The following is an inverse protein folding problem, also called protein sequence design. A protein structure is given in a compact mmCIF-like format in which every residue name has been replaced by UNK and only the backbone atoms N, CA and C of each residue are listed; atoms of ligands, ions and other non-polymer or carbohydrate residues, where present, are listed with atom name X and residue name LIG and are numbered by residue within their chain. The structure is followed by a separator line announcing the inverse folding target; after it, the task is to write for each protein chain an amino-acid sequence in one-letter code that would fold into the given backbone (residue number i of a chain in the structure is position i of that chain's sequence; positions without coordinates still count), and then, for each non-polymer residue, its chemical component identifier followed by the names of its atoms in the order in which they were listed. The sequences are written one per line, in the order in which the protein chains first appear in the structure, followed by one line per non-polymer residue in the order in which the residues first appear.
data_IF_197260992599
#
_entry.id   IF_197260992599
#
_cell.length_a   1.000
_cell.length_b   1.000
_cell.length_c   1.000
_cell.angle_alpha   90.00
_cell.angle_beta   90.00
_cell.angle_gamma   90.00
#
_symmetry.space_group_name_H-M   'P 1'
#
loop_
_entity.id
_entity.type
_entity.pdbx_description
1 polymer ?
#
# COMPACT_ATOMS: atom_id res chain seq x y z
N UNK A 1 22.26 -6.76 41.07
CA UNK A 1 20.40 -6.27 41.17
C UNK A 1 19.92 -6.42 39.62
N UNK A 2 18.91 -7.46 39.57
CA UNK A 2 18.38 -8.45 38.33
C UNK A 2 17.34 -7.55 38.51
N UNK A 3 17.21 -6.93 37.27
CA UNK A 3 16.42 -5.65 36.60
C UNK A 3 14.80 -7.02 36.43
N UNK A 4 13.66 -6.73 36.87
CA UNK A 4 12.65 -7.54 36.49
C UNK A 4 12.43 -7.74 35.02
N UNK A 5 12.05 -8.61 34.51
CA UNK A 5 11.55 -8.83 33.08
C UNK A 5 10.34 -8.20 33.31
N UNK A 6 10.46 -7.28 31.73
CA UNK A 6 9.49 -6.88 31.30
C UNK A 6 8.53 -7.70 31.59
N UNK A 7 7.21 -6.49 31.86
CA UNK A 7 5.97 -6.89 31.47
C UNK A 7 5.64 -7.70 29.85
N UNK A 8 5.87 -9.20 29.68
CA UNK A 8 5.57 -9.66 28.37
C UNK A 8 4.32 -9.00 27.74
N UNK A 9 4.27 -8.87 26.34
CA UNK A 9 3.58 -8.42 25.57
C UNK A 9 1.71 -9.51 26.19
N UNK A 10 0.89 -8.88 26.19
CA UNK A 10 -0.40 -9.60 26.21
C UNK A 10 -0.53 -11.09 25.33
N UNK A 11 -0.53 -11.93 25.30
CA UNK A 11 -0.72 -12.74 24.17
C UNK A 11 -2.38 -12.42 23.88
N UNK A 12 -2.17 -12.65 22.73
CA UNK A 12 -3.60 -12.52 21.64
C UNK A 12 -4.83 -12.93 22.08
N UNK A 13 -4.74 -14.00 22.93
CA UNK A 13 -6.00 -14.82 23.75
C UNK A 13 -6.25 -14.15 24.95
N UNK A 14 -5.22 -13.22 25.76
CA UNK A 14 -5.88 -12.08 27.00
C UNK A 14 -7.04 -11.48 26.81
N UNK A 15 -7.66 -11.59 27.50
CA UNK A 15 -9.10 -11.22 27.95
C UNK A 15 -9.25 -9.74 28.12
N UNK A 16 -9.99 -8.74 27.62
CA UNK A 16 -9.78 -7.33 28.44
C UNK A 16 -10.99 -7.96 29.50
N UNK A 17 -10.24 -7.03 30.66
CA UNK A 17 -10.80 -7.33 31.87
C UNK A 17 -11.84 -6.18 32.51
N UNK A 18 -13.57 -6.50 33.43
CA UNK A 18 -14.01 -5.60 34.08
C UNK A 18 -13.44 -4.16 33.81
N UNK A 19 -12.29 -4.23 34.98
CA UNK A 19 -12.06 -3.57 35.55
C UNK A 19 -10.72 -2.33 34.44
N UNK A 20 -10.43 -2.64 32.99
CA UNK A 20 -10.29 -2.37 32.12
C UNK A 20 -10.90 -1.47 31.45
N UNK A 21 -11.98 -2.44 31.26
CA UNK A 21 -13.07 -1.58 30.33
C UNK A 21 -14.08 -0.61 31.44
N UNK A 22 -14.09 -0.46 32.76
CA UNK A 22 -14.91 0.30 33.21
C UNK A 22 -14.07 1.76 33.70
N UNK A 23 -12.66 1.46 33.20
CA UNK A 23 -11.54 2.63 33.56
C UNK A 23 -11.71 3.38 32.39
N UNK A 24 -11.74 2.40 31.11
CA UNK A 24 -11.93 3.32 29.88
C UNK A 24 -13.20 3.77 29.35
N UNK A 25 -14.06 3.56 30.23
CA UNK A 25 -15.26 4.30 29.54
C UNK A 25 -15.45 5.37 30.60
N UNK A 26 -14.79 5.57 31.95
CA UNK A 26 -14.47 6.58 32.53
C UNK A 26 -13.87 8.08 31.98
N UNK A 27 -12.76 7.21 31.70
CA UNK A 27 -11.51 8.22 30.84
C UNK A 27 -11.80 8.92 29.14
N UNK A 28 -12.65 8.04 28.83
CA UNK A 28 -12.92 8.27 27.59
C UNK A 28 -14.70 8.73 27.50
N UNK A 29 -15.15 9.43 29.16
CA UNK A 29 -16.45 10.35 29.11
C UNK A 29 -16.92 11.12 28.08
N UNK A 30 -15.42 12.12 27.70
CA UNK A 30 -15.63 13.71 27.69
C UNK A 30 -14.66 13.41 26.32
N UNK A 31 -14.34 12.84 25.53
CA UNK A 31 -13.77 12.67 24.21
C UNK A 31 -14.65 13.66 23.16
N UNK A 32 -14.24 14.49 22.66
CA UNK A 32 -14.80 15.39 21.81
C UNK A 32 -14.42 14.99 20.59
N UNK A 33 -15.18 15.48 19.43
CA UNK A 33 -14.57 15.71 17.90
C UNK A 33 -14.66 14.18 16.80
N UNK A 34 -14.47 14.25 15.87
CA UNK A 34 -14.38 13.59 14.97
C UNK A 34 -13.68 12.93 13.91
N UNK A 35 -13.84 11.72 13.28
CA UNK A 35 -12.96 11.19 12.06
C UNK A 35 -12.94 11.77 10.80
N UNK A 36 -12.41 11.99 9.97
CA UNK A 36 -11.93 12.49 8.67
C UNK A 36 -12.32 12.58 7.27
N UNK A 37 -13.35 13.19 6.81
CA UNK A 37 -13.02 13.38 5.64
C UNK A 37 -14.70 11.95 4.63
N UNK A 38 -14.48 10.84 5.47
CA UNK A 38 -15.14 9.87 4.63
C UNK A 38 -16.10 8.97 5.62
N UNK A 39 -15.70 9.11 7.06
CA UNK A 39 -16.99 8.32 7.56
C UNK A 39 -17.94 9.05 8.91
N UNK A 40 -17.44 10.49 8.63
CA UNK A 40 -18.34 11.04 9.90
C UNK A 40 -18.81 10.63 11.17
N UNK A 41 -18.09 9.89 11.68
CA UNK A 41 -18.19 9.25 12.68
C UNK A 41 -17.96 10.20 14.21
N UNK A 42 -18.93 10.40 15.03
CA UNK A 42 -18.27 11.18 16.30
C UNK A 42 -17.66 10.52 17.43
N UNK A 43 -17.04 11.20 18.30
CA UNK A 43 -16.28 10.59 18.99
C UNK A 43 -17.21 9.58 20.00
N UNK A 44 -18.35 10.10 20.50
CA UNK A 44 -19.13 9.03 21.19
C UNK A 44 -19.71 7.58 20.95
N UNK A 45 -19.27 7.78 19.19
CA UNK A 45 -19.51 5.95 18.81
C UNK A 45 -18.57 5.46 18.68
N UNK A 46 -17.47 6.21 18.44
CA UNK A 46 -15.92 5.61 18.45
C UNK A 46 -15.40 4.72 19.61
N UNK A 47 -16.06 6.25 21.03
CA UNK A 47 -15.90 5.57 22.25
C UNK A 47 -16.61 4.08 22.46
N UNK A 48 -17.68 3.60 21.63
CA UNK A 48 -18.29 2.54 22.35
C UNK A 48 -17.32 0.98 21.37
N UNK A 49 -16.83 1.89 20.26
CA UNK A 49 -15.81 0.38 19.90
C UNK A 49 -14.78 0.07 20.83
N UNK A 50 -14.54 0.46 22.07
CA UNK A 50 -13.65 -0.08 22.77
C UNK A 50 -13.94 -1.03 23.51
N UNK A 51 -13.03 -2.09 23.97
CA UNK A 51 -13.36 -3.75 24.37
C UNK A 51 -13.34 -3.85 25.15
N UNK A 52 -14.19 -5.29 24.81
CA UNK A 52 -15.59 -5.21 26.00
C UNK A 52 -14.96 -6.21 26.90
N UNK A 53 -15.34 -6.16 28.32
CA UNK A 53 -15.01 -7.17 29.37
C UNK A 53 -14.99 -8.68 28.67
N UNK A 54 -14.19 -9.45 29.04
CA UNK A 54 -13.84 -11.00 28.47
C UNK A 54 -13.74 -10.73 26.41
N UNK A 55 -13.82 -9.63 26.00
CA UNK A 55 -12.88 -9.42 24.54
C UNK A 55 -11.54 -9.58 24.46
N UNK A 56 -11.20 -10.30 23.86
CA UNK A 56 -10.00 -10.63 23.29
C UNK A 56 -9.60 -10.02 21.98
N UNK A 57 -8.34 -9.20 21.41
CA UNK A 57 -8.01 -8.64 20.31
C UNK A 57 -8.40 -9.43 18.75
N UNK A 58 -8.21 -10.86 19.35
CA UNK A 58 -8.74 -11.58 18.13
C UNK A 58 -10.17 -11.18 17.37
N UNK A 59 -11.06 -10.81 18.30
CA UNK A 59 -12.39 -11.34 18.44
C UNK A 59 -12.90 -9.81 17.56
N UNK A 60 -11.65 -9.10 17.52
CA UNK A 60 -11.63 -7.20 17.42
C UNK A 60 -12.20 -7.83 15.32
N UNK A 61 -13.13 -6.66 15.17
CA UNK A 61 -12.95 -6.54 13.61
C UNK A 61 -11.70 -4.94 13.11
N UNK A 62 -11.09 -5.15 12.00
CA UNK A 62 -10.64 -3.96 11.28
C UNK A 62 -11.22 -2.71 11.42
N UNK A 63 -12.33 -2.44 11.57
CA UNK A 63 -12.64 -1.31 11.62
C UNK A 63 -13.00 -0.83 13.20
N UNK A 64 -13.27 -1.98 14.28
CA UNK A 64 -13.39 -1.77 15.90
C UNK A 64 -11.80 -1.43 16.30
N UNK A 65 -11.16 -2.15 15.57
CA UNK A 65 -9.40 -2.03 15.75
C UNK A 65 -9.05 -0.87 15.32
N UNK A 66 -9.37 -0.05 14.45
CA UNK A 66 -9.00 1.18 14.21
C UNK A 66 -9.86 2.44 15.03
N UNK A 67 -10.70 2.19 15.52
CA UNK A 67 -11.86 2.72 16.50
C UNK A 67 -10.73 3.17 17.87
N UNK A 68 -10.65 1.39 18.31
CA UNK A 68 -10.05 1.85 19.86
C UNK A 68 -8.28 2.28 19.16
N UNK A 69 -7.89 2.21 18.29
CA UNK A 69 -6.32 3.13 17.60
C UNK A 69 -6.51 4.50 18.20
N UNK A 70 -7.64 5.00 17.12
CA UNK A 70 -7.72 6.00 17.04
C UNK A 70 -7.94 6.85 18.72
N UNK A 71 -8.52 5.79 19.77
CA UNK A 71 -8.73 6.37 21.03
C UNK A 71 -7.71 6.20 21.50
N UNK A 72 -6.77 5.26 21.70
CA UNK A 72 -5.59 5.21 22.34
C UNK A 72 -4.69 6.37 22.08
N UNK A 73 -4.73 6.57 20.72
CA UNK A 73 -3.64 7.69 20.24
C UNK A 73 -4.06 8.83 20.97
N UNK A 74 -5.06 9.18 20.78
CA UNK A 74 -6.03 10.35 21.39
C UNK A 74 -5.33 10.23 22.73
N UNK A 75 -5.23 9.43 24.09
CA UNK A 75 -5.10 9.42 24.86
C UNK A 75 -3.66 9.93 25.51
N UNK A 76 -3.00 9.59 24.39
CA UNK A 76 -1.47 9.05 24.55
C UNK A 76 -0.61 10.45 23.97
N UNK A 77 -1.19 11.05 23.26
CA UNK A 77 -0.66 12.20 22.11
C UNK A 77 0.23 13.06 23.24
N UNK A 78 -0.63 13.42 23.88
CA UNK A 78 -0.43 14.91 24.56
C UNK A 78 0.70 14.19 26.09
N UNK A 79 0.98 13.46 25.81
CA UNK A 79 1.91 12.99 26.71
C UNK A 79 3.19 12.55 26.05
N UNK A 80 3.51 12.45 24.67
CA UNK A 80 4.98 12.61 23.77
C UNK A 80 5.30 13.76 23.09
N UNK A 81 6.26 14.13 23.19
CA UNK A 81 6.66 15.58 22.46
C UNK A 81 7.08 15.54 21.24
N UNK A 82 6.64 16.18 20.36
CA UNK A 82 6.56 15.97 18.89
C UNK A 82 6.73 14.87 18.04
N UNK A 83 5.37 14.86 17.84
CA UNK A 83 4.27 13.79 17.62
C UNK A 83 4.35 13.66 16.05
N UNK A 84 5.00 15.25 15.40
CA UNK A 84 5.08 15.10 13.75
C UNK A 84 5.83 13.98 12.87
N UNK A 85 5.81 12.93 13.74
CA UNK A 85 6.72 11.74 12.38
C UNK A 85 5.26 10.72 12.61
N UNK A 86 4.23 10.50 13.39
CA UNK A 86 3.69 9.94 13.35
C UNK A 86 2.18 10.51 11.92
N UNK A 87 2.36 9.74 10.73
CA UNK A 87 1.92 10.16 9.56
C UNK A 87 0.24 10.01 10.03
N UNK A 88 -0.38 10.57 10.86
CA UNK A 88 -2.07 10.56 11.23
C UNK A 88 -2.76 11.45 11.13
N UNK A 89 -3.08 12.72 10.06
CA UNK A 89 -3.73 13.80 9.83
C UNK A 89 -5.09 12.73 10.20
N UNK A 90 -5.81 12.39 10.39
CA UNK A 90 -6.85 11.69 10.03
C UNK A 90 -7.97 12.05 11.22
N UNK A 91 -7.35 11.45 12.61
CA UNK A 91 -7.88 11.50 13.74
C UNK A 91 -8.03 13.04 14.34
N UNK A 92 -9.48 13.82 14.06
CA UNK A 92 -9.48 15.31 15.41
C UNK A 92 -9.80 14.45 16.64
N UNK A 93 -9.99 13.29 16.99
CA UNK A 93 -10.74 12.99 18.39
C UNK A 93 -9.87 13.62 19.39
N UNK A 94 -9.89 14.42 20.61
CA UNK A 94 -9.44 15.27 21.40
C UNK A 94 -10.36 14.29 22.69
N UNK A 95 -9.21 13.55 23.60
CA UNK A 95 -9.98 12.94 24.84
C UNK A 95 -9.05 13.74 25.87
N UNK A 96 -9.16 13.50 27.42
CA UNK A 96 -8.15 13.71 28.70
C UNK A 96 -7.17 13.23 28.68
N UNK A 97 -5.92 13.86 28.99
CA UNK A 97 -4.50 12.87 29.08
C UNK A 97 -4.96 11.66 30.07
N UNK A 98 -4.87 11.00 29.50
CA UNK A 98 -4.56 9.18 30.36
C UNK A 98 -3.32 7.99 29.47
N UNK A 99 -2.21 8.62 29.63
CA UNK A 99 -1.27 7.87 29.07
C UNK A 99 -1.30 6.74 29.06
N UNK A 100 -1.38 5.94 30.23
CA UNK A 100 -1.58 4.93 31.05
C UNK A 100 -2.52 4.35 29.87
N UNK A 101 -4.04 4.41 29.82
CA UNK A 101 -4.99 3.54 28.87
C UNK A 101 -5.03 3.75 27.79
N UNK A 102 -4.00 4.87 27.40
CA UNK A 102 -3.39 5.20 25.91
C UNK A 102 -2.37 3.56 25.26
N UNK A 103 -1.65 3.44 26.29
CA UNK A 103 -0.12 2.50 26.18
C UNK A 103 -1.24 1.30 26.67
N UNK A 104 -2.47 1.27 27.00
CA UNK A 104 -2.94 -0.22 27.98
C UNK A 104 -3.31 -0.72 26.58
N UNK A 105 -4.14 0.58 25.54
CA UNK A 105 -5.25 0.09 24.36
C UNK A 105 -4.05 -0.61 23.51
N UNK A 106 -2.96 0.31 23.38
CA UNK A 106 -1.84 0.00 22.31
C UNK A 106 -1.38 -1.05 22.29
N UNK A 107 -0.84 -1.64 23.57
CA UNK A 107 -0.88 -3.03 23.95
C UNK A 107 -1.50 -4.28 23.99
N UNK A 108 -2.81 -3.51 24.07
CA UNK A 108 -4.41 -5.17 23.67
C UNK A 108 -4.07 -5.14 22.30
N UNK A 109 -4.10 -4.07 21.43
CA UNK A 109 -4.14 -3.98 19.57
C UNK A 109 -2.92 -4.87 19.63
N UNK A 110 -1.67 -4.41 19.80
CA UNK A 110 -0.64 -5.31 19.20
C UNK A 110 -0.58 -6.72 19.94
N UNK A 111 -1.35 -7.08 20.77
CA UNK A 111 -1.05 -8.28 21.02
C UNK A 111 0.06 -8.64 21.41
N UNK A 112 0.41 -9.92 21.11
CA UNK A 112 2.01 -10.91 21.44
C UNK A 112 2.94 -10.63 20.05
N UNK A 113 2.66 -9.46 18.88
CA UNK A 113 3.46 -9.26 18.30
C UNK A 113 2.94 -8.55 16.68
N UNK A 114 3.73 -8.54 16.00
CA UNK A 114 3.52 -8.36 14.37
C UNK A 114 2.34 -9.50 13.66
N UNK A 115 2.21 -10.36 14.27
CA UNK A 115 1.52 -11.77 13.42
C UNK A 115 -0.08 -11.41 13.91
N UNK A 116 -0.40 -11.21 15.05
CA UNK A 116 -1.55 -11.10 15.95
C UNK A 116 -2.54 -9.60 15.78
N UNK A 117 -1.82 -8.93 15.82
CA UNK A 117 -2.12 -7.01 15.91
C UNK A 117 -3.50 -6.92 15.20
N UNK A 118 -3.98 -5.99 15.80
CA UNK A 118 -5.15 -5.31 15.02
C UNK A 118 -4.81 -4.02 15.01
N UNK A 119 -5.82 -3.46 13.92
CA UNK A 119 -5.49 -2.32 13.86
C UNK A 119 -4.42 -1.42 12.82
N UNK A 120 -3.85 -0.41 12.99
CA UNK A 120 -3.01 0.06 12.14
C UNK A 120 -1.33 -0.23 12.36
N UNK A 121 -0.62 0.18 11.60
CA UNK A 121 0.55 -0.49 11.75
C UNK A 121 1.30 0.34 12.57
N UNK A 122 1.24 1.48 13.06
CA UNK A 122 1.75 2.38 13.64
C UNK A 122 1.42 2.43 15.24
N UNK A 123 0.36 1.58 15.61
CA UNK A 123 0.67 1.38 17.05
C UNK A 123 2.04 0.89 17.61
N UNK A 124 3.12 0.47 17.05
CA UNK A 124 4.31 -0.22 17.19
C UNK A 124 5.11 0.72 17.81
N UNK A 125 4.72 2.18 16.65
CA UNK A 125 5.34 3.62 16.69
C UNK A 125 4.75 4.43 18.11
N UNK A 126 3.57 4.45 17.77
CA UNK A 126 3.33 4.50 19.55
C UNK A 126 3.62 4.29 20.60
N UNK A 127 3.93 2.61 20.65
CA UNK A 127 4.48 2.36 21.69
C UNK A 127 6.31 2.24 22.31
N UNK A 128 7.08 2.61 20.79
CA UNK A 128 8.29 2.84 20.68
C UNK A 128 8.16 4.23 21.46
N UNK A 129 7.51 5.64 21.01
CA UNK A 129 7.70 6.77 21.45
C UNK A 129 7.10 6.89 23.46
N UNK A 130 5.93 6.20 23.45
CA UNK A 130 6.06 5.63 25.25
C UNK A 130 7.02 5.40 25.80
N UNK A 131 7.75 4.62 25.35
CA UNK A 131 9.01 3.71 25.97
C UNK A 131 9.78 5.15 26.24
N UNK A 132 9.97 5.61 24.87
CA UNK A 132 11.07 6.62 24.76
C UNK A 132 11.21 7.65 25.72
N UNK A 133 9.79 8.36 25.45
CA UNK A 133 9.54 9.45 26.41
C UNK A 133 9.31 9.18 27.68
N UNK A 134 8.56 7.95 28.10
CA UNK A 134 8.01 7.75 29.91
C UNK A 134 6.74 8.48 29.91
N UNK A 135 5.62 8.16 28.88
CA UNK A 135 4.94 8.35 28.74
C UNK A 135 3.82 7.36 29.64
N UNK A 136 3.79 7.76 30.98
CA UNK A 136 3.06 6.30 32.04
C UNK A 136 3.95 5.01 32.02
N UNK A 137 4.82 4.94 31.25
CA UNK A 137 5.51 3.95 31.59
C UNK A 137 7.38 4.42 32.17
N UNK A 138 7.83 3.29 32.50
CA UNK A 138 9.23 3.95 33.03
C UNK A 138 10.04 4.01 31.51
N UNK A 139 10.78 5.22 31.28
CA UNK A 139 11.43 5.66 30.13
C UNK A 139 11.86 4.21 30.13
N UNK A 140 12.88 3.23 28.30
CA UNK A 140 13.15 1.75 28.50
C UNK A 140 13.34 1.57 26.95
N UNK A 141 14.79 2.72 27.02
CA UNK A 141 15.23 2.58 25.52
C UNK A 141 15.12 1.84 24.52
N UNK A 142 15.55 0.58 24.96
CA UNK A 142 15.86 -1.16 24.54
C UNK A 142 14.34 -1.70 24.36
N UNK A 143 13.31 -1.31 24.99
CA UNK A 143 11.93 -1.15 24.59
C UNK A 143 11.73 -0.50 23.50
N UNK A 144 11.94 0.67 23.24
CA UNK A 144 11.57 1.66 22.37
C UNK A 144 11.85 1.69 21.17
N UNK A 145 13.40 0.67 20.90
CA UNK A 145 14.12 0.47 19.86
C UNK A 145 13.34 -1.17 19.42
N UNK A 146 12.61 -1.85 19.98
CA UNK A 146 12.59 -3.05 20.02
C UNK A 146 11.09 -2.40 18.95
N UNK A 147 10.39 -1.23 19.85
CA UNK A 147 8.85 -1.77 19.16
C UNK A 147 9.05 -0.62 17.74
N UNK A 148 9.98 0.25 17.17
CA UNK A 148 10.71 1.13 16.04
C UNK A 148 10.89 -0.29 15.45
N UNK A 149 11.44 -1.38 15.52
CA UNK A 149 11.94 -2.48 14.85
C UNK A 149 10.74 -3.03 13.80
N UNK A 150 10.03 -3.52 15.25
CA UNK A 150 8.39 -3.79 14.76
C UNK A 150 7.72 -3.17 13.48
N UNK A 151 7.64 -1.64 13.97
CA UNK A 151 7.09 -0.85 13.02
C UNK A 151 7.64 -0.59 11.81
N UNK A 152 8.89 -0.98 12.00
CA UNK A 152 10.02 -1.05 10.78
C UNK A 152 9.87 -2.02 9.72
N UNK A 153 9.40 -3.26 9.93
CA UNK A 153 9.42 -4.39 9.48
C UNK A 153 8.09 -4.68 9.03
N UNK A 154 7.18 -3.78 9.51
CA UNK A 154 5.69 -3.68 9.30
C UNK A 154 5.47 -2.47 8.57
N UNK A 155 6.35 -1.58 7.41
CA UNK A 155 6.47 -0.85 6.50
C UNK A 155 6.47 0.35 6.92
N UNK A 156 6.66 0.54 7.84
CA UNK A 156 6.97 2.30 8.13
C UNK A 156 8.51 2.65 8.19
N UNK A 157 8.81 3.49 6.97
CA UNK A 157 10.05 3.96 6.41
C UNK A 157 10.70 4.98 6.83
N UNK A 158 9.93 5.96 7.51
CA UNK A 158 10.36 6.92 8.57
C UNK A 158 10.76 6.80 9.26
N UNK A 159 11.17 5.64 9.97
CA UNK A 159 12.39 5.19 11.32
C UNK A 159 13.71 4.77 10.69
N UNK A 160 14.22 5.40 11.08
CA UNK A 160 15.99 5.61 11.24
C UNK A 160 16.28 4.71 12.05
N UNK A 161 17.66 4.11 11.79
CA UNK A 161 18.98 3.27 12.41
C UNK A 161 19.28 3.71 13.75
N UNK A 162 18.99 5.16 14.24
CA UNK A 162 18.75 5.68 15.47
C UNK A 162 17.12 5.03 15.92
N UNK A 163 16.68 5.10 15.52
CA UNK A 163 15.40 4.69 16.28
C UNK A 163 15.13 2.85 16.49
N UNK A 164 15.66 2.38 15.59
CA UNK A 164 15.89 0.84 15.56
C UNK A 164 16.77 -0.15 15.88
N UNK A 165 17.98 0.89 15.70
CA UNK A 165 19.35 -0.12 15.40
C UNK A 165 20.06 0.65 17.06
N UNK A 166 21.30 -0.67 17.31
CA UNK A 166 21.85 -0.48 18.40
C UNK A 166 22.95 1.24 18.16
N UNK A 167 23.36 1.08 16.80
CA UNK A 167 24.10 2.10 16.45
C UNK A 167 23.60 2.90 15.17
N UNK A 168 23.51 3.98 15.23
CA UNK A 168 23.43 4.86 13.51
C UNK A 168 23.68 4.22 12.51
N UNK A 169 24.48 3.95 12.45
CA UNK A 169 25.45 3.11 11.74
C UNK A 169 25.03 1.27 11.10
N UNK A 170 24.03 1.23 11.99
CA UNK A 170 23.69 -0.31 11.63
C UNK A 170 22.77 -0.36 10.29
N UNK A 171 22.66 -1.42 9.51
CA UNK A 171 22.00 -1.68 8.35
C UNK A 171 20.38 -2.55 9.14
N UNK A 172 19.28 -2.36 8.78
CA UNK A 172 18.29 -3.04 8.62
C UNK A 172 18.59 -4.47 8.53
N UNK A 173 18.70 -4.88 7.77
CA UNK A 173 19.75 -6.33 7.40
C UNK A 173 20.57 -7.13 8.25
N UNK A 174 21.40 -6.15 8.84
CA UNK A 174 21.93 -6.94 9.93
C UNK A 174 21.31 -7.04 11.08
N UNK A 175 20.58 -6.19 11.46
CA UNK A 175 20.24 -6.17 13.06
C UNK A 175 18.90 -7.14 12.94
N UNK A 176 18.50 -7.14 11.53
CA UNK A 176 17.21 -8.41 11.61
C UNK A 176 17.68 -9.70 11.33
N UNK A 177 19.31 -9.70 10.90
CA UNK A 177 19.78 -11.29 10.89
C UNK A 177 19.92 -11.98 12.13
N UNK A 178 19.42 -11.09 13.13
CA UNK A 178 20.07 -11.64 14.71
C UNK A 178 19.06 -12.79 15.03
N UNK A 179 19.28 -13.41 16.09
CA UNK A 179 17.86 -14.74 15.77
C UNK A 179 16.78 -14.36 16.70
N UNK A 180 16.52 -13.58 17.45
CA UNK A 180 15.57 -13.20 17.80
C UNK A 180 14.52 -12.17 16.98
N UNK A 181 15.07 -11.15 16.31
CA UNK A 181 14.71 -10.62 15.25
C UNK A 181 14.71 -11.16 14.23
N UNK A 182 15.17 -12.47 13.67
CA UNK A 182 15.13 -13.19 12.51
C UNK A 182 13.55 -13.77 13.19
N UNK A 183 13.28 -14.46 14.16
CA UNK A 183 12.07 -15.10 14.82
C UNK A 183 10.85 -14.48 14.59
N UNK A 184 11.20 -13.02 14.89
CA UNK A 184 10.12 -11.94 14.88
C UNK A 184 9.66 -11.61 13.85
N UNK A 185 10.38 -11.38 12.74
CA UNK A 185 10.63 -11.70 11.23
C UNK A 185 9.95 -12.79 10.43
N UNK A 186 10.21 -14.16 10.80
CA UNK A 186 9.96 -15.07 10.40
C UNK A 186 8.13 -14.99 10.54
N UNK A 187 8.11 -14.75 12.03
CA UNK A 187 6.34 -14.89 12.20
C UNK A 187 5.57 -14.09 11.59
N UNK A 188 6.07 -12.81 11.53
CA UNK A 188 5.03 -11.64 10.77
C UNK A 188 5.12 -12.24 9.14
N UNK A 189 6.66 -12.61 8.30
CA UNK A 189 6.29 -13.09 7.32
C UNK A 189 5.20 -14.18 6.83
N UNK A 190 5.43 -15.63 8.14
CA UNK A 190 4.32 -16.59 7.90
C UNK A 190 2.82 -15.94 8.05
N UNK A 191 2.82 -15.14 9.08
CA UNK A 191 1.42 -14.30 9.30
C UNK A 191 0.66 -13.33 7.77
N UNK A 192 1.44 -13.59 6.76
CA UNK A 192 1.64 -12.67 5.56
C UNK A 192 1.39 -11.19 5.48
N UNK A 193 2.25 -10.67 6.56
CA UNK A 193 2.83 -9.36 6.30
C UNK A 193 3.95 -9.22 5.01
N UNK A 194 3.25 -8.04 4.25
CA UNK A 194 3.64 -8.31 3.02
C UNK A 194 5.25 -7.52 2.82
N UNK A 195 5.51 -6.38 3.74
CA UNK A 195 6.75 -5.89 4.07
C UNK A 195 8.10 -6.92 5.10
N UNK A 196 6.91 -7.90 5.57
CA UNK A 196 7.75 -8.58 6.65
C UNK A 196 8.23 -10.28 5.47
N UNK A 197 7.43 -10.19 4.34
CA UNK A 197 7.90 -11.15 3.49
C UNK A 197 8.89 -10.76 2.57
N UNK A 198 9.37 -9.02 2.16
CA UNK A 198 10.07 -8.94 1.15
C UNK A 198 11.08 -8.86 2.02
N UNK A 199 11.42 -8.50 2.99
CA UNK A 199 12.83 -8.44 4.15
C UNK A 199 13.41 -9.68 4.25
N UNK A 200 12.62 -10.93 4.91
CA UNK A 200 12.98 -12.19 4.77
C UNK A 200 13.04 -12.41 3.99
N UNK A 201 12.60 -12.33 2.48
CA UNK A 201 12.92 -12.52 1.43
C UNK A 201 14.91 -12.55 0.82
N UNK A 202 14.99 -10.97 1.45
CA UNK A 202 16.48 -10.41 1.15
C UNK A 202 17.36 -11.26 2.00
N UNK A 203 16.68 -11.52 3.36
CA UNK A 203 17.54 -12.15 3.79
C UNK A 203 18.10 -13.84 3.50
N UNK A 204 17.06 -14.17 3.08
CA UNK A 204 17.63 -15.47 2.58
C UNK A 204 17.68 -16.00 1.01
N UNK A 205 17.93 -15.04 0.29
CA UNK A 205 18.27 -14.49 -1.22
C UNK A 205 19.65 -15.50 -0.85
N UNK A 206 21.18 -15.26 -0.08
CA UNK A 206 21.93 -16.34 -0.03
C UNK A 206 22.01 -17.26 -0.28
N UNK A 207 21.04 -17.99 0.67
CA UNK A 207 21.07 -19.21 1.36
C UNK A 207 20.28 -20.23 0.84
N UNK A 208 18.75 -19.11 0.45
CA UNK A 208 17.79 -20.17 0.14
C UNK A 208 16.68 -19.58 -0.82
N UNK A 209 17.42 -19.62 -1.86
CA UNK A 209 16.60 -18.92 -2.87
C UNK A 209 14.97 -19.06 -3.52
N UNK A 210 14.93 -20.20 -3.12
CA UNK A 210 13.24 -20.70 -3.25
C UNK A 210 12.65 -20.17 -2.63
N UNK A 211 12.45 -20.42 -1.36
CA UNK A 211 12.16 -19.80 -0.06
C UNK A 211 11.31 -18.40 -0.25
N UNK A 212 13.53 -17.66 -0.80
CA UNK A 212 13.10 -15.94 -0.94
C UNK A 212 12.40 -15.43 -1.80
N UNK A 213 12.20 -16.71 -3.19
CA UNK A 213 11.25 -16.57 -4.37
C UNK A 213 9.72 -16.42 -3.77
N UNK A 214 9.49 -17.17 -3.40
CA UNK A 214 8.46 -17.49 -2.42
C UNK A 214 7.63 -16.27 -2.10
N UNK A 215 8.42 -15.46 -0.95
CA UNK A 215 7.84 -15.24 -0.03
C UNK A 215 8.41 -13.35 -0.86
N UNK A 216 9.27 -13.14 -1.88
CA UNK A 216 9.06 -12.15 -2.80
C UNK A 216 7.63 -12.00 -3.52
N UNK A 217 7.41 -13.72 -4.03
CA UNK A 217 5.73 -13.89 -4.94
C UNK A 217 4.46 -13.15 -3.92
N UNK A 218 4.47 -14.04 -2.56
CA UNK A 218 3.44 -13.54 -1.89
C UNK A 218 3.28 -12.02 -1.19
N UNK A 219 4.45 -11.33 -1.45
CA UNK A 219 4.72 -10.20 -1.08
C UNK A 219 4.20 -9.48 -2.08
N UNK A 220 4.19 -9.37 -3.16
CA UNK A 220 3.80 -8.89 -4.23
C UNK A 220 2.16 -8.86 -5.07
N UNK A 221 1.99 -10.41 -3.98
CA UNK A 221 0.85 -10.47 -4.56
C UNK A 221 -0.09 -9.64 -4.11
N UNK A 222 0.80 -8.98 -2.18
CA UNK A 222 -0.43 -7.76 -1.85
C UNK A 222 0.07 -6.85 -2.09
N UNK A 223 0.15 -6.70 -3.14
CA UNK A 223 0.40 -5.16 -3.82
C UNK A 223 1.79 -4.17 -3.30
N UNK A 224 2.91 -5.07 -2.98
CA UNK A 224 3.92 -4.88 -2.51
C UNK A 224 4.88 -4.32 -3.75
N UNK A 225 4.78 -3.03 -3.95
CA UNK A 225 5.71 -2.29 -5.58
C UNK A 225 7.18 -3.00 -5.77
N UNK A 226 7.54 -2.62 -4.13
CA UNK A 226 9.34 -3.21 -4.08
C UNK A 226 9.68 -4.52 -3.82
N UNK A 227 8.17 -5.63 -3.58
CA UNK A 227 8.48 -6.84 -3.87
C UNK A 227 8.33 -7.28 -5.20
N UNK A 228 7.34 -6.46 -5.83
CA UNK A 228 7.35 -6.77 -7.29
C UNK A 228 8.61 -6.54 -7.85
N UNK A 229 9.17 -5.32 -7.86
CA UNK A 229 10.18 -4.81 -9.05
C UNK A 229 11.61 -5.65 -8.51
N UNK A 230 11.37 -6.25 -6.81
CA UNK A 230 12.89 -6.94 -6.67
C UNK A 230 12.75 -8.44 -7.43
N UNK A 231 11.14 -9.08 -7.31
CA UNK A 231 11.15 -10.13 -7.79
C UNK A 231 11.71 -9.43 -9.12
N UNK A 232 11.18 -9.29 -10.01
CA UNK A 232 11.05 -9.17 -11.62
C UNK A 232 12.59 -8.76 -12.00
N UNK A 233 13.38 -8.02 -10.90
CA UNK A 233 14.72 -7.57 -11.43
C UNK A 233 15.41 -9.25 -11.57
N UNK A 234 15.53 -10.08 -9.66
CA UNK A 234 15.78 -10.99 -9.81
C UNK A 234 15.44 -12.24 -10.93
N UNK A 235 13.95 -12.14 -11.41
CA UNK A 235 13.75 -12.79 -12.28
C UNK A 235 14.28 -12.85 -13.88
N UNK A 236 14.75 -11.48 -13.56
CA UNK A 236 15.58 -11.11 -15.74
C UNK A 236 16.85 -11.41 -15.31
N UNK A 237 17.55 -10.96 -14.10
CA UNK A 237 19.25 -11.60 -13.78
C UNK A 237 19.05 -13.55 -14.13
N UNK A 238 17.92 -13.85 -13.57
CA UNK A 238 17.77 -15.32 -13.29
C UNK A 238 18.42 -16.20 -12.30
N UNK A 239 18.58 -15.08 -11.08
CA UNK A 239 18.88 -15.50 -10.03
C UNK A 239 18.54 -16.70 -8.80
N UNK A 240 17.69 -17.17 -9.72
CA UNK A 240 16.49 -18.34 -8.78
C UNK A 240 17.09 -20.10 -9.98
N UNK A 241 17.99 -19.88 -10.65
CA UNK A 241 18.65 -21.30 -11.57
C UNK A 241 17.81 -21.11 -12.62
N UNK A 242 17.54 -19.95 -13.20
CA UNK A 242 16.78 -19.70 -15.33
C UNK A 242 16.21 -18.66 -15.27
N UNK A 243 16.45 -18.10 -16.06
CA UNK A 243 15.40 -16.46 -16.82
C UNK A 243 14.70 -16.99 -16.53
N UNK A 244 13.35 -16.64 -15.71
CA UNK A 244 11.82 -16.81 -15.92
C UNK A 244 11.23 -15.36 -16.35
N UNK A 245 11.36 -14.95 -17.58
CA UNK A 245 11.29 -13.73 -18.33
C UNK A 245 9.64 -13.74 -18.11
N UNK A 246 8.87 -14.59 -18.57
CA UNK A 246 6.85 -14.59 -17.94
C UNK A 246 6.93 -13.63 -16.75
N UNK A 247 7.43 -14.33 -15.76
CA UNK A 247 6.93 -13.83 -14.52
C UNK A 247 7.55 -12.58 -14.48
N UNK A 248 9.00 -12.35 -14.85
CA UNK A 248 9.28 -10.90 -14.46
C UNK A 248 8.30 -10.11 -15.07
N UNK A 249 7.89 -9.90 -16.59
CA UNK A 249 6.81 -9.41 -17.66
C UNK A 249 5.90 -9.28 -16.67
N UNK A 250 5.17 -10.50 -16.21
CA UNK A 250 3.74 -10.59 -15.52
C UNK A 250 3.75 -9.39 -14.08
N UNK A 251 5.04 -9.59 -13.63
CA UNK A 251 4.87 -8.48 -12.38
C UNK A 251 5.31 -7.34 -12.63
N UNK A 252 6.19 -7.07 -13.78
CA UNK A 252 6.19 -6.01 -14.26
C UNK A 252 4.98 -5.11 -15.14
N UNK A 253 3.85 -6.37 -15.52
CA UNK A 253 2.73 -5.45 -15.63
C UNK A 253 2.00 -5.50 -14.72
N UNK A 254 1.96 -5.83 -13.28
CA UNK A 254 1.36 -5.55 -12.27
C UNK A 254 1.66 -4.52 -11.45
N UNK A 255 3.13 -3.73 -11.85
CA UNK A 255 3.46 -2.91 -11.24
C UNK A 255 3.22 -1.46 -11.74
N UNK A 256 2.59 -1.47 -13.15
CA UNK A 256 2.38 -0.48 -14.34
C UNK A 256 1.15 -0.61 -14.69
N UNK A 257 -0.23 -1.11 -13.77
CA UNK A 257 -1.52 -1.31 -14.09
C UNK A 257 -1.67 -0.25 -12.60
N UNK A 258 -3.02 0.51 -12.89
CA UNK A 258 -3.35 1.62 -12.18
C UNK A 258 -4.34 0.31 -10.76
N UNK A 259 -5.20 -0.08 -11.88
CA UNK A 259 -6.10 -1.64 -11.40
C UNK A 259 -6.02 -2.88 -12.16
N UNK A 260 -6.44 -3.61 -10.93
CA UNK A 260 -5.86 -5.15 -11.48
C UNK A 260 -6.70 -5.57 -12.53
N UNK A 261 -7.61 -5.42 -12.84
CA UNK A 261 -8.46 -5.53 -13.61
C UNK A 261 -8.01 -5.70 -15.17
N UNK A 262 -7.30 -4.30 -15.25
CA UNK A 262 -6.64 -3.94 -16.75
C UNK A 262 -5.29 -4.94 -17.09
N UNK A 263 -4.34 -5.55 -15.72
CA UNK A 263 -3.73 -6.12 -15.91
C UNK A 263 -4.24 -7.63 -16.37
N UNK A 264 -5.20 -7.83 -16.15
CA UNK A 264 -5.65 -9.36 -16.51
C UNK A 264 -6.29 -9.33 -18.07
N UNK A 265 -6.77 -8.37 -18.54
CA UNK A 265 -7.07 -8.14 -20.06
C UNK A 265 -6.10 -7.47 -20.92
N UNK A 266 -4.81 -7.13 -20.10
CA UNK A 266 -3.37 -7.14 -20.74
C UNK A 266 -2.72 -8.56 -20.90
N UNK A 267 -3.09 -9.03 -20.12
CA UNK A 267 -2.58 -10.56 -20.25
C UNK A 267 -2.94 -11.71 -20.85
N UNK A 268 -4.30 -11.76 -20.91
CA UNK A 268 -5.26 -11.80 -21.80
C UNK A 268 -5.19 -11.83 -23.28
N UNK A 269 -4.79 -10.58 -23.36
CA UNK A 269 -4.96 -10.10 -24.72
C UNK A 269 -3.64 -10.47 -24.97
N UNK A 270 -2.71 -10.47 -24.53
CA UNK A 270 -1.12 -11.07 -24.80
C UNK A 270 -0.70 -12.30 -25.46
N UNK A 271 -1.33 -13.23 -24.68
CA UNK A 271 -2.10 -14.63 -24.93
C UNK A 271 -2.96 -15.09 -25.92
N UNK A 272 -3.81 -14.33 -26.07
CA UNK A 272 -4.56 -14.48 -27.07
C UNK A 272 -3.92 -14.62 -28.69
N UNK A 273 -3.34 -12.99 -28.74
CA UNK A 273 -2.03 -12.54 -29.64
C UNK A 273 -1.15 -13.69 -29.79
N UNK A 274 -1.09 -14.50 -29.41
CA UNK A 274 0.32 -15.24 -29.73
C UNK A 274 0.02 -16.72 -29.60
N UNK A 275 -1.33 -17.05 -29.84
CA UNK A 275 -1.60 -18.52 -29.48
C UNK A 275 -2.37 -19.09 -28.88
N UNK A 276 -2.60 -18.61 -27.22
CA UNK A 276 -2.22 -19.48 -26.32
C UNK A 276 -1.29 -18.85 -25.08
N UNK A 277 0.08 -18.59 -25.81
CA UNK A 277 1.28 -18.60 -24.98
C UNK A 277 1.65 -17.18 -24.82
N UNK A 278 2.52 -17.10 -24.09
CA UNK A 278 3.05 -15.84 -23.54
C UNK A 278 4.57 -15.75 -23.99
N UNK A 279 5.24 -15.20 -24.98
CA UNK A 279 6.43 -15.11 -25.70
C UNK A 279 7.73 -15.18 -24.62
N UNK A 280 8.52 -16.57 -25.62
CA UNK A 280 10.11 -16.59 -24.66
C UNK A 280 10.71 -15.53 -25.07
N UNK A 281 11.48 -15.64 -24.63
CA UNK A 281 13.02 -14.28 -24.07
C UNK A 281 13.46 -13.72 -25.73
N UNK A 282 13.57 -14.63 -26.88
CA UNK A 282 14.23 -14.19 -27.97
C UNK A 282 13.04 -12.70 -28.56
N UNK A 283 12.14 -12.62 -28.59
CA UNK A 283 11.64 -11.67 -28.41
C UNK A 283 10.97 -10.27 -27.10
N UNK A 284 11.85 -9.35 -26.67
CA UNK A 284 11.73 -8.68 -25.97
C UNK A 284 10.38 -7.83 -26.17
N UNK A 285 9.02 -8.31 -25.77
CA UNK A 285 7.61 -7.15 -25.79
C UNK A 285 8.14 -5.96 -24.94
N UNK A 286 7.78 -5.07 -25.49
CA UNK A 286 7.77 -3.38 -24.76
C UNK A 286 6.23 -3.21 -24.24
N UNK A 287 6.12 -2.01 -23.52
CA UNK A 287 4.77 -2.29 -22.23
C UNK A 287 3.35 -1.62 -23.99
N UNK A 288 4.51 -1.38 -25.11
CA UNK A 288 3.94 -0.65 -26.16
C UNK A 288 3.28 -1.64 -26.91
N UNK A 289 3.89 -2.90 -26.74
CA UNK A 289 3.45 -4.18 -27.57
C UNK A 289 2.32 -4.83 -26.83
N UNK A 290 2.58 -4.51 -25.33
CA UNK A 290 1.58 -5.25 -24.54
C UNK A 290 0.23 -4.38 -24.58
N UNK A 291 0.03 -2.93 -24.38
CA UNK A 291 -0.89 -2.19 -24.89
C UNK A 291 -1.61 -2.95 -26.26
N UNK A 292 -0.46 -2.60 -27.30
CA UNK A 292 -1.15 -2.59 -28.92
C UNK A 292 -1.86 -4.32 -28.88
N UNK A 293 -0.87 -5.46 -27.84
CA UNK A 293 -1.90 -6.45 -28.23
C UNK A 293 -3.40 -6.37 -27.15
N UNK A 294 -3.55 -5.81 -26.00
CA UNK A 294 -4.71 -5.59 -25.60
C UNK A 294 -5.84 -4.81 -26.27
N UNK A 295 -5.42 -3.80 -27.32
CA UNK A 295 -5.57 -2.94 -28.36
C UNK A 295 -6.69 -4.07 -29.08
N UNK A 296 -5.97 -5.01 -29.90
CA UNK A 296 -6.15 -6.12 -30.43
C UNK A 296 -6.97 -7.08 -29.93
N UNK A 297 -7.19 -7.37 -29.10
CA UNK A 297 -8.16 -8.55 -28.48
C UNK A 297 -9.22 -7.60 -28.08
N UNK A 298 -9.30 -6.32 -27.81
CA UNK A 298 -10.99 -5.57 -27.24
C UNK A 298 -10.87 -5.10 -28.60
N UNK A 299 -10.64 -4.79 -30.10
CA UNK A 299 -10.87 -4.80 -30.98
C UNK A 299 -11.41 -6.04 -31.39
N UNK A 300 -11.50 -7.27 -30.97
CA UNK A 300 -11.75 -8.50 -31.66
C UNK A 300 -12.94 -8.96 -30.91
N UNK A 301 -13.11 -8.48 -29.63
CA UNK A 301 -14.16 -8.95 -28.80
C UNK A 301 -14.93 -7.70 -29.14
N UNK A 302 -14.99 -6.60 -29.51
CA UNK A 302 -16.28 -5.50 -29.38
C UNK A 302 -16.61 -5.80 -31.25
N UNK A 303 -15.77 -6.73 -31.76
CA UNK A 303 -16.73 -7.34 -32.79
C UNK A 303 -17.57 -8.15 -33.03
N UNK A 304 -18.19 -8.79 -31.54
CA UNK A 304 -19.21 -9.70 -31.29
C UNK A 304 -20.32 -8.46 -31.03
N UNK A 305 -20.32 -7.48 -30.14
CA UNK A 305 -21.41 -7.18 -29.76
C UNK A 305 -21.08 -5.29 -30.22
N UNK A 306 -22.19 -5.26 -30.97
CA UNK A 306 -22.35 -4.11 -32.21
C UNK A 306 -22.59 -2.64 -31.25
N UNK A 307 -21.54 -1.80 -30.93
CA UNK A 307 -22.39 -0.25 -30.94
C UNK A 307 -22.23 0.68 -32.50
N UNK A 308 -23.59 0.55 -33.42
CA UNK A 308 -23.54 1.04 -34.56
C UNK A 308 -23.96 2.59 -33.66
N UNK A 309 -22.68 3.74 -33.85
CA UNK A 309 -23.01 4.89 -33.79
C UNK A 309 -21.17 5.74 -34.00
N UNK A 310 -21.50 6.88 -35.20
CA UNK A 310 -20.78 7.86 -35.31
C UNK A 310 -19.99 8.76 -33.90
N UNK A 311 -18.57 8.44 -33.51
CA UNK A 311 -18.57 9.29 -32.36
C UNK A 311 -17.47 10.40 -32.87
N UNK A 312 -17.61 11.66 -32.90
CA UNK A 312 -16.69 13.01 -33.42
C UNK A 312 -15.54 12.95 -32.42
N UNK A 313 -14.68 12.67 -32.46
CA UNK A 313 -13.00 12.68 -31.95
C UNK A 313 -12.56 13.59 -32.12
N UNK A 314 -11.77 14.43 -31.26
CA UNK A 314 -10.57 15.09 -31.34
C UNK A 314 -9.16 14.77 -30.60
N UNK A 315 -8.29 15.34 -31.36
CA UNK A 315 -6.65 14.98 -30.65
C UNK A 315 -5.93 16.26 -30.52
N UNK A 316 -5.28 16.10 -29.19
CA UNK A 316 -3.98 17.23 -29.26
C UNK A 316 -2.54 16.72 -29.81
N UNK A 317 -2.11 17.09 -30.46
CA UNK A 317 -0.91 17.11 -31.53
C UNK A 317 0.52 17.94 -31.09
N UNK A 318 1.68 17.09 -31.09
CA UNK A 318 2.56 17.92 -30.74
C UNK A 318 3.13 18.26 -32.20
N UNK A 319 4.14 19.34 -31.96
CA UNK A 319 4.45 19.81 -33.30
C UNK A 319 5.00 18.91 -34.04
N UNK A 320 5.67 18.02 -34.02
CA UNK A 320 6.18 16.65 -34.48
C UNK A 320 5.04 15.73 -35.03
N UNK A 321 4.01 16.08 -35.04
CA UNK A 321 2.41 15.12 -35.58
C UNK A 321 2.15 14.44 -34.89
N UNK A 322 3.14 14.55 -33.24
CA UNK A 322 2.57 12.87 -32.54
C UNK A 322 1.14 13.28 -31.81
N UNK A 323 0.58 12.38 -31.92
CA UNK A 323 -1.07 12.63 -30.83
C UNK A 323 0.10 12.42 -29.57
N UNK A 324 -0.74 13.30 -28.41
CA UNK A 324 -0.55 13.05 -27.01
C UNK A 324 -1.40 12.86 -26.55
N UNK A 325 -3.05 13.12 -26.94
CA UNK A 325 -4.02 13.16 -26.33
C UNK A 325 -5.42 12.84 -27.29
N UNK A 326 -6.07 11.88 -26.99
CA UNK A 326 -7.37 11.95 -27.83
C UNK A 326 -8.63 12.15 -26.79
N UNK A 327 -10.06 12.82 -26.98
CA UNK A 327 -11.25 13.15 -26.74
C UNK A 327 -11.89 12.59 -27.73
N UNK A 328 -13.15 11.53 -26.91
CA UNK A 328 -14.50 11.55 -27.53
C UNK A 328 -15.38 12.10 -26.92
N UNK A 329 -16.28 13.31 -27.80
CA UNK A 329 -17.04 14.00 -27.32
C UNK A 329 -18.00 12.70 -27.75
N UNK A 330 -18.76 13.05 -26.40
CA UNK A 330 -20.34 12.46 -26.27
C UNK A 330 -21.16 13.85 -26.62
N UNK A 331 -22.15 14.13 -27.21
CA UNK A 331 -23.06 15.20 -27.87
C UNK A 331 -23.85 15.34 -26.67
N UNK A 332 -24.11 14.31 -25.38
CA UNK A 332 -25.16 14.22 -24.77
C UNK A 332 -24.92 14.48 -23.17
N UNK A 333 -23.84 14.26 -23.03
CA UNK A 333 -23.28 14.02 -21.68
C UNK A 333 -23.16 15.55 -20.93
N UNK A 334 -24.39 15.46 -20.67
CA UNK A 334 -24.21 16.19 -19.10
C UNK A 334 -23.65 15.64 -17.92
N UNK A 335 -22.30 15.35 -17.45
CA UNK A 335 -22.15 15.09 -16.48
C UNK A 335 -20.39 14.80 -16.98
N UNK A 336 -19.43 15.30 -16.35
CA UNK A 336 -17.98 14.75 -16.62
C UNK A 336 -17.17 13.61 -16.12
N UNK A 337 -17.31 12.93 -16.28
CA UNK A 337 -16.26 11.46 -15.65
C UNK A 337 -15.19 11.08 -16.82
N UNK A 338 -13.60 11.60 -16.73
CA UNK A 338 -13.56 11.65 -17.99
C UNK A 338 -12.40 9.83 -17.72
N UNK A 339 -13.10 8.93 -18.83
CA UNK A 339 -12.90 7.34 -19.04
C UNK A 339 -12.09 7.37 -20.44
N UNK A 340 -10.77 6.94 -19.61
CA UNK A 340 -9.89 5.81 -21.07
C UNK A 340 -10.30 6.61 -22.48
N UNK A 341 -8.52 7.07 -23.17
CA UNK A 341 -8.77 7.18 -24.19
C UNK A 341 -7.81 5.72 -25.01
N UNK A 342 -8.08 5.69 -26.50
CA UNK A 342 -7.47 4.82 -27.16
C UNK A 342 -6.82 5.83 -28.19
N UNK A 343 -5.42 5.46 -28.59
CA UNK A 343 -4.35 5.85 -28.69
C UNK A 343 -4.43 5.32 -30.34
N UNK A 344 -4.73 5.67 -31.61
CA UNK A 344 -4.13 5.17 -32.74
C UNK A 344 -3.77 6.37 -33.39
N UNK A 345 -2.18 6.28 -33.90
CA UNK A 345 -1.32 6.96 -34.57
C UNK A 345 -1.73 6.86 -35.63
N UNK A 346 -2.45 8.32 -36.56
CA UNK A 346 -3.09 8.45 -37.70
C UNK A 346 -1.59 9.16 -38.34
N UNK A 347 -1.35 8.91 -39.25
CA UNK A 347 -0.33 9.98 -40.45
C UNK A 347 -0.75 11.07 -40.39
N UNK A 348 0.16 12.24 -40.47
CA UNK A 348 0.03 13.66 -40.47
C UNK A 348 -0.89 14.07 -41.80
N UNK A 349 -0.75 13.46 -42.27
CA UNK A 349 -1.20 13.95 -43.89
C UNK A 349 -2.89 14.34 -44.05
N UNK A 350 -3.76 13.50 -42.90
CA UNK A 350 -4.55 13.54 -42.89
C UNK A 350 -5.81 14.60 -42.27
N UNK A 351 -4.91 15.30 -41.15
CA UNK A 351 -5.33 16.20 -40.55
C UNK A 351 -5.73 17.60 -40.56
N UNK A 352 -6.75 18.15 -40.46
CA UNK A 352 -7.22 19.94 -40.78
C UNK A 352 -7.13 20.68 -39.19
N UNK A 353 -6.43 20.85 -39.02
CA UNK A 353 -5.92 21.73 -37.46
C UNK A 353 -7.05 23.04 -37.57
N UNK A 354 -7.37 22.99 -35.64
CA UNK A 354 -8.53 23.62 -35.38
C UNK A 354 -6.85 24.63 -34.87
N UNK A 355 -6.74 26.06 -34.52
CA UNK A 355 -6.30 26.80 -33.78
C UNK A 355 -4.93 26.46 -33.17
N UNK A 356 -3.72 26.58 -33.41
CA UNK A 356 -2.52 26.32 -32.47
C UNK A 356 -2.39 27.35 -31.45
N UNK A 357 -1.93 26.54 -30.19
CA UNK A 357 -1.34 26.93 -29.15
C UNK A 357 0.17 27.60 -29.29
N UNK A 358 0.37 28.70 -29.26
CA UNK A 358 1.77 29.57 -29.44
C UNK A 358 1.91 29.98 -27.99
N UNK A 359 3.50 29.88 -27.83
CA UNK A 359 4.68 30.24 -26.78
C UNK A 359 5.23 30.87 -27.82
N UNK A 360 6.24 32.45 -27.55
CA UNK A 360 6.86 32.83 -28.10
C UNK A 360 6.99 33.15 -29.74
N UNK A 361 5.65 32.91 -30.03
CA UNK A 361 5.50 32.65 -31.78
C UNK A 361 5.75 31.65 -32.20
N UNK A 362 6.00 29.92 -31.74
CA UNK A 362 6.27 28.90 -31.93
C UNK A 362 4.63 28.21 -31.53
N UNK A 363 4.16 27.01 -32.42
CA UNK A 363 3.28 26.76 -32.63
C UNK A 363 3.79 25.61 -31.38
N UNK A 364 3.29 25.05 -30.45
CA UNK A 364 3.94 24.01 -28.96
C UNK A 364 2.85 23.12 -29.29
N UNK A 365 1.30 23.37 -29.96
CA UNK A 365 0.42 21.98 -29.68
C UNK A 365 -0.78 22.63 -30.85
N UNK A 366 -1.00 21.56 -31.39
CA UNK A 366 -2.82 22.25 -32.02
C UNK A 366 -3.51 20.84 -32.12
N UNK A 367 -4.92 21.66 -32.01
CA UNK A 367 -5.98 20.37 -31.71
C UNK A 367 -6.49 20.26 -32.98
N UNK A 368 -7.20 19.03 -32.97
CA UNK A 368 -6.98 18.51 -34.84
C UNK A 368 -8.52 17.98 -34.42
N UNK A 369 -9.52 17.42 -35.59
CA UNK A 369 -10.63 17.03 -35.67
C UNK A 369 -9.77 15.80 -36.54
N UNK A 370 -10.22 14.60 -35.63
CA UNK A 370 -10.27 13.27 -36.63
C UNK A 370 -11.53 12.95 -37.45
N UNK A 371 -11.29 12.50 -38.61
CA UNK A 371 -12.76 11.99 -39.50
C UNK A 371 -13.10 10.98 -38.85
N UNK A 372 -14.87 11.42 -38.86
CA UNK A 372 -15.49 10.28 -38.13
C UNK A 372 -15.16 9.16 -38.32
N UNK A 373 -15.10 8.44 -38.04
CA UNK A 373 -14.40 7.05 -37.96
C UNK A 373 -15.56 6.17 -38.04
N UNK A 374 -16.19 5.37 -38.85
CA UNK A 374 -17.34 3.97 -38.90
C UNK A 374 -16.93 3.04 -38.26
N UNK A 375 -17.06 2.65 -36.89
CA UNK A 375 -16.53 1.48 -35.65
C UNK A 375 -17.71 0.73 -36.58
N UNK A 376 -17.33 -0.15 -36.85
CA UNK A 376 -17.81 -1.55 -37.50
C UNK A 376 -16.99 -2.90 -36.66
#
# INVERSE_FOLDING_TARGET
MLIPAAPALAAADTPWTAAQAERAARATATCTGSEYETRQRHAPEIVRSLPKPGETVLQLSDERATDIYTVAEALLKPAIPDPQRALDPTSFITCPRDPALGVELMMFLAADGPANRRGPNNIFYWLGQAYRHGADVTPDARRARHYFLVDRVLGNVLLTSEDWGDKPTDTLMAVLARPANRAMLESAANAGRSEAQLLLAELLLPTDKDRARKLLRGSAEQHNARASRRLSDLEAQGAFGGRHYEEAVRVRAWLAAPDNDDLRAMLDAARAFNGGEVPSIDRKLSIDDLGGARLRAEMQAVDRDSIVGRVPSRALVAPNGRILYTEVTDPDARDFSVGRNTLRVLRPENLDPLAPYFVNGRALFAWVTLPTINWR
#
